data_IF_267678313501
#
_entry.id   IF_267678313501
#
_cell.length_a   1.000
_cell.length_b   1.000
_cell.length_c   1.000
_cell.angle_alpha   90.00
_cell.angle_beta   90.00
_cell.angle_gamma   90.00
#
_symmetry.space_group_name_H-M   'P 1'
#
loop_
_entity.id
_entity.type
_entity.pdbx_description
1 polymer ?
#
# COMPACT_ATOMS: atom_id res chain seq x y z
N UNK A 1 -0.12 48.37 -6.34
CA UNK A 1 -0.67 47.87 -7.34
C UNK A 1 -0.55 46.22 -6.88
N UNK A 2 -1.06 45.66 -6.02
CA UNK A 2 -1.03 44.36 -5.46
C UNK A 2 -1.63 43.46 -6.69
N UNK A 3 -1.25 42.31 -7.28
CA UNK A 3 -1.91 41.56 -7.73
C UNK A 3 -2.76 40.41 -7.18
N UNK A 4 -3.80 40.07 -6.67
CA UNK A 4 -4.79 39.40 -6.43
C UNK A 4 -4.19 38.27 -6.97
N UNK A 5 -3.77 36.87 -5.92
CA UNK A 5 -3.43 35.69 -6.35
C UNK A 5 -4.50 34.83 -5.26
N UNK A 6 -5.65 34.84 -6.21
CA UNK A 6 -6.81 33.96 -5.69
C UNK A 6 -6.90 32.65 -6.92
N UNK A 7 -5.66 32.06 -7.10
CA UNK A 7 -5.94 30.77 -7.81
C UNK A 7 -6.76 29.90 -7.18
N UNK A 8 -7.76 29.25 -7.11
CA UNK A 8 -8.06 28.08 -6.43
C UNK A 8 -7.36 27.01 -7.74
N UNK A 9 -6.39 26.52 -7.45
CA UNK A 9 -5.42 25.56 -8.00
C UNK A 9 -6.41 24.50 -8.37
N UNK A 10 -6.31 24.23 -9.23
CA UNK A 10 -7.40 22.82 -9.82
C UNK A 10 -6.41 21.24 -9.15
N UNK A 11 -7.01 20.09 -8.91
CA UNK A 11 -6.30 18.98 -8.26
C UNK A 11 -5.18 18.77 -9.65
N UNK A 12 -3.83 18.49 -9.27
CA UNK A 12 -3.22 18.21 -10.62
C UNK A 12 -2.33 19.15 -11.10
N UNK A 13 -2.61 20.63 -10.31
CA UNK A 13 -1.42 21.68 -11.37
C UNK A 13 -0.25 21.41 -10.63
N UNK A 14 0.81 22.21 -11.29
CA UNK A 14 2.11 22.35 -10.49
C UNK A 14 2.79 24.03 -11.05
N UNK A 15 3.18 24.53 -10.02
CA UNK A 15 3.79 25.82 -10.30
C UNK A 15 5.00 26.07 -9.41
N UNK A 16 6.07 26.61 -9.78
CA UNK A 16 7.49 26.36 -9.27
C UNK A 16 7.13 28.21 -8.55
N UNK A 17 7.75 28.10 -7.07
CA UNK A 17 8.02 29.53 -6.35
C UNK A 17 9.30 29.27 -5.92
N UNK A 18 9.78 30.41 -5.53
CA UNK A 18 11.47 30.23 -5.45
C UNK A 18 12.15 29.51 -5.64
N UNK A 19 11.51 28.97 -7.05
CA UNK A 19 12.71 27.53 -7.27
C UNK A 19 12.66 26.68 -7.35
N UNK A 20 11.59 25.97 -6.56
CA UNK A 20 10.85 25.04 -5.91
C UNK A 20 9.53 24.96 -6.57
N UNK A 21 9.69 23.12 -7.40
CA UNK A 21 8.17 22.93 -7.67
C UNK A 21 7.40 22.23 -6.90
N UNK A 22 5.85 22.64 -6.92
CA UNK A 22 4.75 22.57 -5.83
C UNK A 22 3.95 21.94 -7.02
N UNK A 23 3.59 20.58 -6.08
CA UNK A 23 2.18 20.15 -7.01
C UNK A 23 0.99 19.69 -5.97
N UNK A 24 0.21 19.89 -6.65
CA UNK A 24 -1.06 19.51 -5.81
C UNK A 24 -1.61 18.55 -5.78
N UNK A 25 -2.35 17.61 -5.09
CA UNK A 25 -2.66 17.02 -5.00
C UNK A 25 -4.21 16.19 -4.11
N UNK A 26 -5.18 15.65 -4.27
CA UNK A 26 -6.13 15.52 -2.99
C UNK A 26 -5.71 14.02 -2.11
N UNK A 27 -4.93 12.95 -2.66
CA UNK A 27 -4.54 12.52 -1.92
C UNK A 27 -2.92 12.29 -2.05
N UNK A 28 -1.89 11.90 -0.85
CA UNK A 28 -0.57 11.73 -1.05
C UNK A 28 -0.76 10.51 -0.84
N UNK A 29 0.32 9.30 -1.70
CA UNK A 29 0.54 8.04 -1.11
C UNK A 29 2.67 7.71 -1.14
N UNK A 30 2.90 7.51 0.02
CA UNK A 30 4.09 7.41 0.20
C UNK A 30 4.66 5.97 0.53
N UNK A 31 5.13 5.62 -0.35
CA UNK A 31 5.65 4.26 -0.95
C UNK A 31 5.20 3.56 -1.82
N UNK A 32 5.22 2.99 -3.14
CA UNK A 32 5.51 2.09 -3.81
C UNK A 32 5.55 0.82 -4.33
N UNK A 33 5.33 0.08 -2.75
CA UNK A 33 5.28 -1.22 -2.78
C UNK A 33 3.66 -1.75 -2.75
N UNK A 34 3.88 -2.95 -2.53
CA UNK A 34 2.42 -3.69 -2.88
C UNK A 34 1.15 -2.63 -1.78
N UNK A 35 1.20 -2.21 -0.63
CA UNK A 35 0.53 -1.73 0.03
C UNK A 35 0.21 0.22 -0.43
N UNK A 36 0.86 0.60 -1.21
CA UNK A 36 0.88 1.87 -1.29
C UNK A 36 0.14 1.55 -2.51
N UNK A 37 1.07 0.64 -4.12
CA UNK A 37 0.17 0.50 -5.05
C UNK A 37 -1.04 0.66 -5.12
N UNK A 38 -1.96 -0.88 -4.18
CA UNK A 38 -3.28 -1.54 -3.90
C UNK A 38 -4.09 -0.13 -3.08
N UNK A 39 -3.50 0.72 -2.38
CA UNK A 39 -4.15 1.86 -2.09
C UNK A 39 -4.38 2.69 -2.94
N UNK A 40 -3.33 3.08 -4.03
CA UNK A 40 -3.23 4.00 -5.32
C UNK A 40 -4.53 3.43 -6.10
N UNK A 41 -4.86 1.76 -6.18
CA UNK A 41 -5.62 1.70 -6.94
C UNK A 41 -6.50 2.13 -6.50
N UNK A 42 -7.14 1.96 -5.21
CA UNK A 42 -8.39 1.97 -4.76
C UNK A 42 -8.81 3.88 -4.51
N UNK A 43 -7.96 3.97 -4.48
CA UNK A 43 -8.17 6.28 -4.55
C UNK A 43 -7.74 6.45 -5.61
N UNK A 44 -7.31 6.05 -6.76
CA UNK A 44 -7.09 6.63 -7.97
C UNK A 44 -8.80 6.72 -8.53
N UNK A 45 -9.38 5.91 -8.81
CA UNK A 45 -10.87 6.64 -9.34
C UNK A 45 -11.97 7.55 -8.83
N UNK A 46 -11.57 7.52 -7.74
CA UNK A 46 -12.19 8.75 -6.71
C UNK A 46 -11.82 9.85 -6.15
N UNK A 47 -10.37 10.02 -6.72
CA UNK A 47 -9.47 11.70 -6.03
C UNK A 47 -8.79 11.42 -7.10
N UNK A 48 -8.02 12.59 -7.12
CA UNK A 48 -6.46 12.97 -7.59
C UNK A 48 -5.23 12.52 -6.96
N UNK A 49 -4.31 11.41 -7.14
CA UNK A 49 -3.62 10.66 -6.11
C UNK A 49 -1.89 10.65 -7.08
N UNK A 50 -1.60 11.29 -6.14
CA UNK A 50 0.07 11.35 -6.36
C UNK A 50 0.84 9.77 -5.63
N UNK A 51 1.64 9.28 -6.15
CA UNK A 51 2.46 8.17 -5.27
C UNK A 51 3.87 8.74 -5.33
N UNK A 52 4.57 8.67 -4.31
CA UNK A 52 5.70 9.06 -4.08
C UNK A 52 6.69 7.96 -3.72
N UNK A 53 7.96 8.08 -4.52
CA UNK A 53 8.49 6.36 -4.36
C UNK A 53 9.56 6.68 -4.46
N UNK A 54 11.16 6.13 -3.80
CA UNK A 54 12.47 5.92 -4.00
C UNK A 54 12.78 5.44 -4.66
N UNK A 55 12.03 4.46 -5.54
CA UNK A 55 12.30 3.90 -6.53
C UNK A 55 11.15 3.63 -7.60
N UNK A 56 11.33 2.72 -8.18
CA UNK A 56 10.18 2.59 -9.68
C UNK A 56 9.64 1.21 -8.86
N UNK A 57 8.52 1.42 -8.87
CA UNK A 57 7.75 0.76 -8.11
C UNK A 57 7.89 -0.91 -8.66
N UNK A 58 7.92 -1.74 -9.60
CA UNK A 58 8.41 -2.53 -9.61
C UNK A 58 9.54 -2.85 -9.08
N UNK A 59 10.68 -2.08 -8.78
CA UNK A 59 12.09 -2.00 -7.86
C UNK A 59 11.64 -2.01 -6.52
N UNK A 60 10.44 -2.16 -5.20
CA UNK A 60 9.84 -2.59 -4.28
C UNK A 60 10.42 -3.95 -3.89
N UNK A 61 10.43 -4.37 -2.75
CA UNK A 61 10.43 -5.33 -2.36
C UNK A 61 9.77 -6.49 -2.75
N UNK A 62 7.93 -5.82 -2.53
CA UNK A 62 6.97 -7.17 -3.24
C UNK A 62 7.26 -6.99 -4.68
N UNK A 63 7.44 -6.37 -5.47
CA UNK A 63 7.53 -6.41 -6.88
C UNK A 63 9.26 -7.14 -7.12
N UNK A 64 9.94 -7.47 -6.14
CA UNK A 64 11.26 -8.50 -6.30
C UNK A 64 11.02 -10.05 -5.53
N UNK A 65 10.18 -9.88 -4.78
CA UNK A 65 10.01 -10.83 -4.26
C UNK A 65 9.30 -12.77 -5.33
N UNK A 66 10.41 -13.45 -4.74
CA UNK A 66 10.31 -14.95 -5.81
C UNK A 66 8.90 -15.58 -5.25
N UNK A 67 8.36 -15.11 -3.89
CA UNK A 67 7.22 -16.37 -3.70
C UNK A 67 5.87 -15.91 -3.78
N UNK A 68 5.06 -16.19 -3.41
CA UNK A 68 3.68 -15.18 -3.58
C UNK A 68 2.86 -14.93 -2.23
N UNK A 69 1.62 -14.66 -2.04
CA UNK A 69 1.20 -14.44 -0.65
C UNK A 69 0.79 -15.61 -0.15
N UNK A 70 0.59 -15.81 0.69
CA UNK A 70 0.24 -17.27 1.86
C UNK A 70 -1.31 -16.80 1.99
N UNK A 71 -2.18 -17.73 2.08
CA UNK A 71 -3.48 -17.85 2.69
C UNK A 71 -3.85 -19.28 2.67
N UNK A 72 -4.80 -19.58 3.73
CA UNK A 72 -5.68 -20.50 3.97
C UNK A 72 -6.56 -20.68 3.53
N UNK A 73 -6.71 -20.64 2.22
CA UNK A 73 -7.78 -21.34 1.18
C UNK A 73 -8.59 -22.64 1.21
N UNK A 74 -8.01 -23.46 1.94
CA UNK A 74 -8.23 -24.40 2.25
C UNK A 74 -8.96 -25.37 0.54
N UNK A 75 -8.06 -24.98 -0.25
CA UNK A 75 -8.70 -25.20 -1.75
C UNK A 75 -8.52 -26.44 -2.49
N UNK A 76 -7.12 -27.22 -1.75
CA UNK A 76 -6.03 -28.00 -2.00
C UNK A 76 -6.62 -29.60 -0.89
N UNK A 77 -6.59 -28.89 0.31
CA UNK A 77 -6.39 -29.76 1.58
C UNK A 77 -7.46 -28.81 2.83
N UNK A 78 -7.33 -29.60 4.06
CA UNK A 78 -7.84 -28.95 4.97
C UNK A 78 -7.14 -27.83 5.27
N UNK A 79 -7.42 -26.75 5.58
CA UNK A 79 -6.28 -25.43 6.04
C UNK A 79 -7.16 -24.80 6.75
N UNK A 80 -6.90 -23.74 7.49
CA UNK A 80 -7.23 -22.50 8.35
C UNK A 80 -6.81 -21.74 8.72
N UNK A 81 -6.94 -20.20 8.92
CA UNK A 81 -6.38 -19.03 9.44
C UNK A 81 -5.74 -19.37 10.59
N UNK A 82 -6.07 -20.07 11.54
CA UNK A 82 -5.51 -20.38 13.11
C UNK A 82 -4.26 -21.27 13.14
N UNK A 83 -4.05 -22.19 11.73
CA UNK A 83 -2.88 -22.82 11.73
C UNK A 83 -2.10 -22.18 11.06
N UNK A 84 -2.54 -21.28 10.25
CA UNK A 84 -1.65 -19.94 9.39
C UNK A 84 -0.82 -18.99 10.30
N UNK A 85 -1.66 -18.73 11.40
CA UNK A 85 -1.78 -17.76 12.89
C UNK A 85 -0.45 -18.31 13.21
N UNK A 86 -0.31 -20.02 13.60
CA UNK A 86 0.14 -20.61 14.58
C UNK A 86 1.62 -21.11 13.52
N UNK A 87 1.98 -21.11 12.61
CA UNK A 87 2.83 -21.68 11.98
C UNK A 87 3.73 -20.08 11.52
N UNK A 88 2.81 -19.25 11.56
CA UNK A 88 3.79 -17.45 11.59
C UNK A 88 4.18 -17.35 12.91
N UNK A 89 3.73 -17.37 13.81
CA UNK A 89 4.33 -16.98 14.92
C UNK A 89 5.30 -17.82 15.71
N UNK A 90 5.16 -19.10 15.23
CA UNK A 90 6.14 -20.35 15.86
C UNK A 90 7.83 -20.35 14.24
N UNK A 91 7.46 -19.95 13.35
CA UNK A 91 8.36 -18.95 12.07
C UNK A 91 9.21 -18.22 12.76
N UNK A 92 8.61 -17.21 13.41
CA UNK A 92 9.52 -15.98 14.36
C UNK A 92 9.32 -16.26 15.03
N UNK A 93 10.05 -17.77 15.57
CA UNK A 93 10.27 -17.72 17.18
C UNK A 93 9.58 -17.20 18.60
N UNK A 94 8.44 -17.43 18.37
CA UNK A 94 7.13 -16.56 19.32
C UNK A 94 8.03 -15.44 19.56
N UNK A 95 8.72 -14.78 19.05
CA UNK A 95 9.26 -12.70 19.23
C UNK A 95 8.16 -12.11 18.02
N UNK A 96 7.00 -12.57 17.01
CA UNK A 96 6.18 -11.56 16.67
C UNK A 96 5.16 -10.88 17.48
N UNK A 97 4.54 -10.00 16.30
CA UNK A 97 3.73 -9.35 17.33
C UNK A 97 2.56 -10.59 17.04
N UNK A 98 1.73 -10.81 18.16
CA UNK A 98 1.18 -12.36 17.84
C UNK A 98 -0.57 -12.00 17.18
N UNK A 99 -1.19 -10.34 17.65
CA UNK A 99 -2.21 -10.20 17.27
C UNK A 99 -2.07 -9.38 16.05
N UNK A 100 -1.16 -9.26 15.06
CA UNK A 100 -0.69 -8.46 14.59
C UNK A 100 -0.53 -9.84 13.33
N UNK A 101 0.06 -11.14 13.63
CA UNK A 101 0.30 -12.63 13.34
C UNK A 101 -1.61 -13.36 12.77
N UNK A 102 -2.44 -13.11 14.00
CA UNK A 102 -3.88 -13.01 13.75
C UNK A 102 -4.61 -12.41 12.56
N UNK A 103 -3.81 -11.05 12.61
CA UNK A 103 -4.91 -9.87 11.92
C UNK A 103 -4.71 -10.32 10.31
N UNK A 104 -3.04 -10.42 9.75
CA UNK A 104 -2.43 -11.00 9.05
C UNK A 104 -3.48 -12.00 8.09
N UNK A 105 -3.36 -13.36 8.74
CA UNK A 105 -3.79 -14.90 8.71
C UNK A 105 -5.07 -14.53 8.46
N UNK A 106 -6.02 -14.24 9.43
CA UNK A 106 -7.11 -13.66 8.82
C UNK A 106 -7.64 -13.48 7.69
N UNK A 107 -7.16 -11.74 7.33
CA UNK A 107 -7.27 -11.01 6.47
C UNK A 107 -6.44 -11.29 5.17
N UNK A 108 -5.99 -12.20 4.92
CA UNK A 108 -5.06 -12.72 3.66
C UNK A 108 -6.08 -13.78 3.01
N UNK A 109 -7.05 -14.30 3.49
CA UNK A 109 -7.76 -15.03 2.36
C UNK A 109 -9.06 -14.07 2.05
N UNK A 110 -9.48 -12.89 2.43
CA UNK A 110 -10.09 -12.21 1.33
C UNK A 110 -9.04 -11.49 0.69
N UNK A 111 -8.14 -10.68 1.19
CA UNK A 111 -7.05 -10.02 0.19
C UNK A 111 -6.42 -10.27 -0.50
N UNK A 112 -5.99 -12.01 -0.98
CA UNK A 112 -5.88 -12.96 -2.03
C UNK A 112 -7.10 -13.20 -2.67
N UNK A 113 -8.00 -13.00 -2.19
CA UNK A 113 -9.13 -13.36 -3.61
C UNK A 113 -9.89 -12.24 -4.51
N UNK A 114 -9.06 -10.33 -3.70
CA UNK A 114 -9.45 -9.52 -3.93
C UNK A 114 -8.84 -8.85 -5.19
#
# INVERSE_FOLDING_TARGET
MAADTTGTDAPGTSSIIDGVHHHQFDIVIVGAGGAGMRAAIEAGPHANTAVISKLYPTRSHTGAAQGGMAAALANVEEDNWEWHTYDTVKGGDYLVDQDAAEILAKEAIDAVLD
#
